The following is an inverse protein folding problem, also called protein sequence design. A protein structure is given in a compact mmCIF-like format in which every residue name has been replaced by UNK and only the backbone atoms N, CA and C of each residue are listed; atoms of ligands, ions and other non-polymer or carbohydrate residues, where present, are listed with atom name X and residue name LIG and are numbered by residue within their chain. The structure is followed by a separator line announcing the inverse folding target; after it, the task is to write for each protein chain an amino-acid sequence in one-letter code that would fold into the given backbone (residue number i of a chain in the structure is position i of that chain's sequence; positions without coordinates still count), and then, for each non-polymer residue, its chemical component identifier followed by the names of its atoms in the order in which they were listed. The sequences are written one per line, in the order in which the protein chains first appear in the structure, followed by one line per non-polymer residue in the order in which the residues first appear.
data_IF_657199676875
#
_entry.id   IF_657199676875
#
_cell.length_a   1.000
_cell.length_b   1.000
_cell.length_c   1.000
_cell.angle_alpha   90.00
_cell.angle_beta   90.00
_cell.angle_gamma   90.00
#
_symmetry.space_group_name_H-M   'P 1'
#
loop_
_entity.id
_entity.type
_entity.pdbx_description
1 polymer ?
#
# COMPACT_ATOMS: atom_id res chain seq x y z
N UNK A 1 -21.55 12.32 3.54
CA UNK A 1 -20.10 12.36 3.16
C UNK A 1 -19.43 11.39 3.06
N UNK A 2 -19.15 11.27 2.24
CA UNK A 2 -17.94 9.86 2.15
C UNK A 2 -16.67 10.50 2.48
N UNK A 3 -16.39 9.63 3.44
CA UNK A 3 -14.82 9.41 4.19
C UNK A 3 -14.36 8.66 3.04
N UNK A 4 -13.62 9.46 1.87
CA UNK A 4 -12.44 8.51 1.16
C UNK A 4 -11.40 8.79 2.51
N UNK A 5 -11.15 7.18 2.62
CA UNK A 5 -10.38 6.52 3.37
C UNK A 5 -8.77 6.70 2.15
N UNK A 6 -7.92 7.29 3.00
CA UNK A 6 -6.74 7.23 2.64
C UNK A 6 -6.37 5.88 1.64
N UNK A 7 -5.54 6.65 0.87
CA UNK A 7 -5.14 4.95 -0.52
C UNK A 7 -4.19 4.30 0.68
N UNK A 8 -3.58 4.88 1.89
CA UNK A 8 -2.59 4.20 2.25
C UNK A 8 -3.44 3.09 3.61
N UNK A 9 -4.64 3.68 3.50
CA UNK A 9 -5.53 2.68 4.73
C UNK A 9 -5.74 1.41 3.67
N UNK A 10 -5.83 1.56 2.59
CA UNK A 10 -6.68 0.97 1.45
C UNK A 10 -5.78 -0.03 0.91
N UNK A 11 -4.62 0.36 0.66
CA UNK A 11 -3.90 -0.68 0.82
C UNK A 11 -3.21 -1.62 1.92
N UNK A 12 -2.86 -1.24 2.88
CA UNK A 12 -2.83 -1.59 4.12
C UNK A 12 -3.71 -2.87 4.49
N UNK A 13 -5.35 -2.45 4.33
CA UNK A 13 -5.77 -3.63 4.15
C UNK A 13 -6.60 -4.43 2.92
N UNK A 14 -6.20 -4.30 1.74
CA UNK A 14 -5.77 -5.52 0.83
C UNK A 14 -4.51 -6.23 1.24
N UNK A 15 -3.60 -5.19 1.85
CA UNK A 15 -2.11 -6.43 1.74
C UNK A 15 -2.54 -7.66 3.43
N UNK A 16 -3.15 -7.02 3.75
CA UNK A 16 -3.51 -7.70 5.15
C UNK A 16 -4.49 -9.27 4.72
N UNK A 17 -5.44 -8.30 3.90
CA UNK A 17 -6.48 -9.57 3.64
C UNK A 17 -5.97 -10.45 2.13
N UNK A 18 -4.58 -10.15 1.44
CA UNK A 18 -4.06 -10.79 0.44
C UNK A 18 -5.25 -10.47 -0.94
N UNK A 19 -5.84 -9.12 -0.89
CA UNK A 19 -6.90 -8.31 -2.07
C UNK A 19 -6.17 -8.41 -3.09
N UNK A 20 -5.19 -8.77 -4.17
CA UNK A 20 -4.29 -8.52 -5.48
C UNK A 20 -4.96 -7.84 -6.05
N UNK A 21 -6.60 -8.12 -6.62
CA UNK A 21 -7.05 -7.44 -7.81
C UNK A 21 -7.22 -5.63 -7.05
N UNK A 22 -7.70 -5.69 -5.65
CA UNK A 22 -7.81 -4.29 -5.14
C UNK A 22 -6.56 -3.71 -4.90
N UNK A 23 -5.62 -4.24 -4.77
CA UNK A 23 -4.65 -3.67 -4.96
C UNK A 23 -3.98 -3.18 -6.33
N UNK A 24 -3.88 -3.82 -7.60
CA UNK A 24 -3.42 -3.49 -8.87
C UNK A 24 -4.49 -2.32 -9.14
N UNK A 25 -6.27 -2.29 -8.76
CA UNK A 25 -6.63 -1.25 -9.25
C UNK A 25 -6.66 -0.05 -8.33
N UNK A 26 -6.10 -0.09 -7.13
CA UNK A 26 -5.49 0.87 -6.61
C UNK A 26 -4.29 1.44 -6.89
N UNK A 27 -3.69 1.16 -7.37
CA UNK A 27 -2.47 1.23 -8.13
C UNK A 27 -1.92 2.05 -9.44
N UNK A 28 -3.27 1.50 -10.17
CA UNK A 28 -3.82 2.14 -11.51
C UNK A 28 -4.31 3.61 -10.86
N UNK A 29 -5.24 3.65 -10.14
CA UNK A 29 -5.96 4.82 -9.35
C UNK A 29 -5.15 6.13 -8.67
N UNK A 30 -4.32 5.58 -7.52
CA UNK A 30 -3.83 7.05 -6.89
C UNK A 30 -3.02 7.84 -7.78
N UNK A 31 -2.95 8.94 -6.97
CA UNK A 31 -2.25 10.30 -7.40
C UNK A 31 -0.59 9.87 -6.74
N UNK A 32 -0.65 9.17 -5.84
CA UNK A 32 0.71 9.15 -5.08
C UNK A 32 1.41 7.87 -5.98
N UNK A 33 2.82 9.12 -6.95
CA UNK A 33 3.66 8.28 -7.78
C UNK A 33 4.24 7.01 -6.87
N UNK A 34 4.47 7.10 -5.94
CA UNK A 34 5.99 6.13 -5.00
C UNK A 34 4.76 4.90 -4.58
N UNK A 35 3.54 5.43 -4.04
CA UNK A 35 2.46 4.33 -3.76
C UNK A 35 2.51 3.10 -4.61
N UNK A 36 2.11 4.22 -5.97
CA UNK A 36 1.75 3.19 -7.25
C UNK A 36 2.99 1.95 -7.66
N UNK A 37 4.59 2.65 -6.99
CA UNK A 37 5.25 2.25 -7.42
C UNK A 37 5.59 1.01 -6.85
N UNK A 38 5.38 1.27 -5.27
CA UNK A 38 5.71 0.40 -4.22
C UNK A 38 4.67 -1.23 -4.63
N UNK A 39 3.51 -0.37 -4.71
CA UNK A 39 2.65 -1.61 -5.26
C UNK A 39 3.01 -2.37 -6.53
N UNK A 40 3.34 -1.66 -7.52
CA UNK A 40 3.87 -2.41 -8.50
C UNK A 40 5.13 -3.41 -8.25
N UNK A 41 5.82 -2.67 -7.57
CA UNK A 41 6.81 -3.55 -7.07
C UNK A 41 6.87 -4.95 -6.72
N UNK A 42 5.86 -4.81 -5.51
CA UNK A 42 5.82 -5.91 -4.73
C UNK A 42 4.39 -6.82 -5.73
N UNK A 43 3.26 -6.50 -6.56
CA UNK A 43 2.15 -7.21 -7.61
C UNK A 43 3.41 -7.74 -8.79
N UNK A 44 4.93 -7.11 -9.05
CA UNK A 44 5.62 -8.04 -10.26
C UNK A 44 6.33 -9.31 -9.69
N UNK A 45 7.05 -9.01 -8.00
CA UNK A 45 7.42 -10.12 -7.55
C UNK A 45 6.32 -11.08 -6.82
N UNK A 46 5.40 -11.14 -6.57
CA UNK A 46 4.50 -12.05 -6.14
C UNK A 46 3.89 -12.82 -7.31
N UNK A 47 3.68 -12.13 -8.29
CA UNK A 47 3.59 -13.26 -9.86
C UNK A 47 4.84 -13.84 -10.60
N UNK A 48 6.03 -12.93 -10.63
CA UNK A 48 7.13 -13.59 -11.77
C UNK A 48 7.84 -14.24 -10.65
N UNK A 49 8.61 -13.55 -9.52
CA UNK A 49 9.77 -13.69 -8.77
C UNK A 49 9.96 -15.89 -8.80
N UNK A 50 11.22 -15.95 -8.91
CA UNK A 50 10.90 -17.61 -9.07
C UNK A 50 11.56 -17.89 -7.68
N UNK A 51 12.11 -16.77 -6.52
CA UNK A 51 12.23 -17.27 -5.46
C UNK A 51 11.03 -16.34 -4.53
N UNK A 52 10.97 -17.44 -3.04
CA UNK A 52 10.51 -16.60 -2.20
C UNK A 52 11.00 -15.35 -1.33
N UNK A 53 12.23 -15.08 -1.31
CA UNK A 53 12.80 -14.11 -0.40
C UNK A 53 12.58 -12.57 -0.95
N UNK A 54 12.53 -13.12 -2.58
CA UNK A 54 12.27 -11.37 -3.72
C UNK A 54 10.71 -11.08 -2.80
N UNK A 55 9.58 -12.03 -2.70
CA UNK A 55 8.45 -11.74 -2.39
C UNK A 55 8.10 -10.95 -1.04
N UNK A 56 8.81 -11.85 0.09
CA UNK A 56 8.95 -11.49 1.30
C UNK A 56 9.83 -10.13 1.28
N UNK A 57 10.66 -9.69 0.71
CA UNK A 57 11.60 -8.40 0.71
C UNK A 57 10.35 -7.50 0.09
N UNK A 58 9.99 -7.75 -1.12
CA UNK A 58 8.56 -6.51 -1.78
C UNK A 58 7.80 -6.01 -0.78
N UNK A 59 7.24 -7.25 -0.36
CA UNK A 59 6.30 -7.33 0.36
C UNK A 59 6.12 -6.55 2.03
N UNK A 60 7.64 -6.76 2.64
CA UNK A 60 8.09 -6.25 4.14
C UNK A 60 8.26 -4.62 3.39
N UNK A 61 9.28 -4.34 2.39
CA UNK A 61 9.27 -2.55 1.77
C UNK A 61 8.16 -2.25 1.54
N UNK A 62 6.96 -2.70 0.80
CA UNK A 62 5.61 -2.06 0.87
C UNK A 62 5.10 -1.97 2.52
N UNK A 63 5.05 -2.60 2.76
CA UNK A 63 4.33 -2.38 4.05
C UNK A 63 5.01 -1.08 5.27
N UNK A 64 6.51 -0.96 5.34
CA UNK A 64 7.29 -0.14 5.82
C UNK A 64 6.60 1.15 5.11
N UNK A 65 6.83 1.05 3.67
CA UNK A 65 6.21 2.53 3.21
C UNK A 65 4.98 2.94 3.87
N UNK A 66 3.97 1.89 3.82
CA UNK A 66 2.80 2.21 4.20
C UNK A 66 2.82 2.98 5.65
N UNK A 67 3.05 2.15 6.29
CA UNK A 67 3.52 2.66 7.65
C UNK A 67 4.13 3.74 8.11
N UNK A 68 5.64 4.40 7.27
CA UNK A 68 5.78 5.65 7.29
C UNK A 68 5.04 6.99 6.42
N UNK A 69 4.30 6.64 5.36
CA UNK A 69 3.41 7.32 4.64
C UNK A 69 2.49 7.94 5.55
N UNK A 70 1.80 7.02 6.52
CA UNK A 70 0.88 6.92 7.24
C UNK A 70 1.03 8.08 8.20
N UNK A 71 2.28 7.87 8.91
CA UNK A 71 2.56 8.43 10.22
C UNK A 71 3.12 10.12 9.54
N UNK A 72 3.37 10.32 8.26
CA UNK A 72 3.18 11.65 7.74
C UNK A 72 2.45 12.54 7.27
N UNK A 73 0.90 11.25 7.05
CA UNK A 73 -0.11 12.26 6.30
C UNK A 73 -0.93 11.66 7.44
N UNK A 74 -1.02 11.79 8.47
CA UNK A 74 -1.89 11.97 9.47
C UNK A 74 -2.23 13.45 9.74
N UNK A 75 -3.21 14.17 9.42
CA UNK A 75 -3.20 15.81 9.62
C UNK A 75 -3.18 15.65 11.34
N UNK A 76 -2.87 16.69 11.80
CA UNK A 76 -3.00 16.72 13.29
C UNK A 76 -4.31 17.04 13.47
N UNK A 77 -5.80 16.48 13.19
CA UNK A 77 -7.14 17.11 13.18
C UNK A 77 -7.82 15.62 13.72
N UNK A 78 -6.80 15.03 14.57
CA UNK A 78 -7.74 13.80 15.26
C UNK A 78 -7.40 14.08 16.58
N UNK A 79 -6.04 14.93 17.17
CA UNK A 79 -5.81 15.37 18.42
C UNK A 79 -6.56 15.75 19.40
N UNK A 80 -7.66 16.30 18.92
CA UNK A 80 -8.62 17.23 19.94
C UNK A 80 -9.83 16.19 19.96
N UNK A 81 -9.81 15.61 21.15
CA UNK A 81 -10.37 14.52 22.39
C UNK A 81 -9.83 14.84 23.87
#
# INVERSE_FOLDING_TARGET
MDVSIPDYDRALYYMLCGEWDNLLVLMVRTNDDILSKRIQDFLHAFHYASDKQTIVVSHDNLLYYLDHAMKYTTPSTYLNI
#
